data_IF_735053118924
#
_entry.id   IF_735053118924
#
_cell.length_a   1.000
_cell.length_b   1.000
_cell.length_c   1.000
_cell.angle_alpha   90.00
_cell.angle_beta   90.00
_cell.angle_gamma   90.00
#
_symmetry.space_group_name_H-M   'P 1'
#
loop_
_entity.id
_entity.type
_entity.pdbx_description
1 polymer ?
#
# COMPACT_ATOMS: atom_id res chain seq x y z
N UNK A 1 21.09 -30.93 12.45
CA UNK A 1 19.70 -30.79 11.73
C UNK A 1 19.11 -29.66 13.35
N UNK A 2 19.02 -29.59 13.94
CA UNK A 2 18.54 -28.76 15.08
C UNK A 2 18.53 -27.49 14.98
N UNK A 3 19.98 -27.34 15.15
CA UNK A 3 20.15 -25.35 15.01
C UNK A 3 19.33 -24.82 13.17
N UNK A 4 19.68 -25.27 12.43
CA UNK A 4 18.76 -24.55 11.44
C UNK A 4 17.18 -24.71 11.64
N UNK A 5 16.45 -25.62 11.98
CA UNK A 5 14.83 -25.01 12.54
C UNK A 5 14.63 -24.02 13.54
N UNK A 6 15.51 -23.89 14.60
CA UNK A 6 15.63 -22.96 15.30
C UNK A 6 16.23 -21.54 14.58
N UNK A 7 16.93 -21.88 13.21
CA UNK A 7 17.37 -19.88 13.12
C UNK A 7 15.79 -19.73 11.98
N UNK A 8 15.54 -20.69 11.77
CA UNK A 8 14.13 -20.65 10.81
C UNK A 8 13.06 -20.48 11.87
N UNK A 9 13.23 -20.71 12.90
CA UNK A 9 11.69 -19.98 13.74
C UNK A 9 11.94 -19.05 14.42
N UNK A 10 13.60 -18.34 14.61
CA UNK A 10 13.98 -17.01 14.61
C UNK A 10 13.71 -16.00 14.12
N UNK A 11 13.74 -16.22 12.58
CA UNK A 11 13.59 -15.96 11.52
C UNK A 11 12.08 -15.36 11.04
N UNK A 12 11.37 -16.51 11.07
CA UNK A 12 9.92 -16.52 11.37
C UNK A 12 9.64 -15.34 12.50
N UNK A 13 10.08 -15.78 13.79
CA UNK A 13 9.72 -14.67 14.52
C UNK A 13 10.05 -13.16 14.56
N UNK A 14 11.01 -13.36 14.36
CA UNK A 14 11.93 -11.80 13.74
C UNK A 14 10.05 -10.89 12.67
N UNK A 15 10.25 -11.87 11.43
CA UNK A 15 9.34 -11.40 10.53
C UNK A 15 7.90 -11.69 11.23
N UNK A 16 7.60 -12.11 11.73
CA UNK A 16 6.04 -11.93 12.75
C UNK A 16 5.98 -10.89 13.42
N UNK A 17 7.35 -10.30 14.13
CA UNK A 17 7.44 -8.97 14.92
C UNK A 17 7.65 -8.01 13.82
N UNK A 18 8.08 -8.09 12.90
CA UNK A 18 7.93 -6.82 11.89
C UNK A 18 6.53 -6.47 10.98
N UNK A 19 5.73 -8.09 10.90
CA UNK A 19 4.40 -7.90 10.53
C UNK A 19 3.32 -7.54 11.38
N UNK A 20 3.65 -7.49 12.87
CA UNK A 20 2.95 -6.57 13.78
C UNK A 20 3.30 -5.12 14.04
N UNK A 21 4.12 -4.17 13.02
CA UNK A 21 4.53 -3.45 13.36
C UNK A 21 4.11 -2.38 12.01
N UNK A 22 4.01 -2.66 11.01
CA UNK A 22 2.77 -1.71 9.74
C UNK A 22 1.89 -1.71 10.01
N UNK A 23 1.06 -0.43 10.25
CA UNK A 23 0.15 0.54 10.58
C UNK A 23 -0.65 1.55 9.96
N UNK A 24 -0.66 1.09 8.43
CA UNK A 24 -1.20 2.30 6.89
C UNK A 24 -1.36 0.90 6.18
N UNK A 25 -2.75 0.58 6.42
CA UNK A 25 -3.56 -0.07 5.22
C UNK A 25 -3.70 0.70 3.83
N UNK A 26 -2.64 0.57 2.79
CA UNK A 26 -2.54 1.27 1.52
C UNK A 26 -3.37 0.97 0.35
N UNK A 27 -3.71 1.78 -0.74
CA UNK A 27 -4.65 1.12 -1.70
C UNK A 27 -3.97 0.50 -2.41
N UNK A 28 -4.75 -0.61 -3.37
CA UNK A 28 -4.25 -1.73 -4.39
C UNK A 28 -3.90 -0.95 -5.31
N UNK A 29 -2.92 -0.60 -5.78
CA UNK A 29 -2.58 0.19 -7.76
C UNK A 29 -2.77 -0.77 -8.08
N UNK A 30 -3.94 -0.73 -9.16
CA UNK A 30 -4.25 -1.35 -10.31
C UNK A 30 -3.09 -1.39 -10.85
N UNK A 31 -2.73 -2.20 -11.60
CA UNK A 31 -1.86 -2.89 -12.57
C UNK A 31 -2.08 -2.57 -14.00
N UNK A 32 -3.72 -2.69 -14.35
CA UNK A 32 -3.83 -2.24 -15.57
C UNK A 32 -4.94 -1.68 -15.60
N UNK A 33 -5.09 -0.57 -16.77
CA UNK A 33 -6.40 -0.03 -16.38
C UNK A 33 -7.95 -0.92 -16.77
N UNK A 34 -9.03 -0.51 -16.27
CA UNK A 34 -10.04 -1.81 -16.27
C UNK A 34 -10.70 -0.85 -17.49
N UNK A 35 -11.34 -1.76 -18.49
CA UNK A 35 -12.08 -1.23 -19.50
C UNK A 35 -13.80 -1.11 -18.52
N UNK A 36 -14.41 -0.27 -19.04
CA UNK A 36 -15.93 -0.30 -18.56
C UNK A 36 -16.50 -1.69 -19.06
N UNK A 37 -17.36 -2.02 -17.88
CA UNK A 37 -17.81 -3.19 -17.27
C UNK A 37 -16.89 -4.64 -16.97
N UNK A 38 -15.22 -4.64 -16.99
CA UNK A 38 -14.52 -5.56 -16.49
C UNK A 38 -14.52 -5.27 -15.00
N UNK A 39 -14.07 -6.50 -14.50
CA UNK A 39 -13.81 -5.93 -13.14
C UNK A 39 -12.64 -7.41 -13.10
N UNK A 40 -11.65 -6.66 -12.08
CA UNK A 40 -10.44 -7.33 -11.52
C UNK A 40 -10.71 -7.64 -10.12
N UNK A 41 -10.54 -8.97 -9.35
CA UNK A 41 -10.45 -9.22 -8.42
C UNK A 41 -8.95 -9.93 -7.85
N UNK A 42 -8.83 -9.59 -6.53
CA UNK A 42 -7.45 -10.59 -6.08
C UNK A 42 -7.45 -10.27 -4.62
N UNK A 43 -6.03 -10.72 -3.71
CA UNK A 43 -5.64 -10.84 -2.82
C UNK A 43 -4.40 -9.85 -2.56
N UNK A 44 -4.67 -8.82 -1.35
CA UNK A 44 -3.40 -8.11 -1.56
C UNK A 44 -2.64 -7.97 0.13
N UNK A 45 -1.26 -8.34 0.42
CA UNK A 45 -1.00 -8.85 1.76
C UNK A 45 0.06 -7.77 1.84
N UNK A 46 0.19 -6.95 2.84
CA UNK A 46 1.05 -6.31 3.12
C UNK A 46 1.90 -6.35 4.29
N UNK A 47 3.19 -5.70 4.54
CA UNK A 47 3.81 -5.59 5.41
C UNK A 47 3.31 -5.21 6.73
N UNK A 48 2.16 -3.97 6.46
CA UNK A 48 1.50 -3.00 7.26
C UNK A 48 0.36 -3.92 7.57
N UNK A 49 -0.48 -4.53 6.99
CA UNK A 49 -1.46 -5.42 7.26
C UNK A 49 -1.13 -7.00 7.40
N UNK A 50 -0.97 -7.67 8.41
CA UNK A 50 -0.83 -8.94 8.87
C UNK A 50 -1.33 -10.11 8.42
N UNK A 51 -2.89 -9.48 8.05
CA UNK A 51 -3.82 -10.49 7.54
C UNK A 51 -4.11 -10.27 5.60
N UNK A 52 -3.96 -11.01 5.23
CA UNK A 52 -4.65 -10.50 3.47
C UNK A 52 -5.67 -9.92 3.32
N UNK A 53 -6.04 -9.02 3.01
CA UNK A 53 -7.17 -8.17 2.69
C UNK A 53 -7.53 -8.15 0.52
N UNK A 54 -9.01 -8.85 0.52
CA UNK A 54 -9.54 -9.10 -0.41
C UNK A 54 -9.74 -7.72 -0.76
N UNK A 55 -9.40 -7.50 -2.26
CA UNK A 55 -9.99 -6.15 -3.55
C UNK A 55 -10.72 -6.62 -4.38
N UNK A 56 -11.71 -5.72 -5.16
CA UNK A 56 -12.39 -6.14 -5.90
C UNK A 56 -12.67 -4.49 -6.91
N UNK A 57 -12.03 -4.68 -8.19
CA UNK A 57 -12.20 -3.56 -9.08
C UNK A 57 -13.12 -3.43 -9.99
N UNK A 58 -13.83 -2.45 -10.34
CA UNK A 58 -14.85 -2.39 -11.47
C UNK A 58 -14.61 -0.99 -12.29
N UNK A 59 -14.16 -1.06 -13.54
CA UNK A 59 -14.31 0.26 -14.76
C UNK A 59 -15.62 0.65 -14.54
N UNK A 60 -16.04 1.87 -14.20
CA UNK A 60 -17.30 2.17 -14.59
C UNK A 60 -17.62 2.93 -15.90
N UNK A 61 -15.92 3.69 -16.78
CA UNK A 61 -16.03 3.91 -17.81
C UNK A 61 -14.71 3.43 -18.18
N UNK A 62 -13.97 4.46 -19.79
CA UNK A 62 -12.87 4.29 -19.87
C UNK A 62 -11.44 5.17 -19.30
N UNK A 63 -12.12 5.95 -18.43
CA UNK A 63 -10.98 6.58 -17.63
C UNK A 63 -11.46 6.51 -15.98
N UNK A 64 -12.30 5.99 -15.81
CA UNK A 64 -13.08 5.90 -14.26
C UNK A 64 -12.76 4.05 -13.81
N UNK A 65 -12.76 4.23 -12.85
CA UNK A 65 -12.84 2.52 -12.02
C UNK A 65 -12.85 3.21 -10.63
N UNK A 66 -13.55 2.12 -9.81
CA UNK A 66 -14.10 2.01 -8.19
C UNK A 66 -13.16 0.63 -7.60
N UNK A 67 -12.76 0.99 -6.99
CA UNK A 67 -12.13 -0.38 -6.33
C UNK A 67 -12.74 -0.16 -4.57
N UNK A 68 -13.11 -1.26 -4.10
CA UNK A 68 -13.42 -1.88 -2.64
C UNK A 68 -12.29 -2.84 -2.15
N UNK A 69 -12.16 -2.47 -1.06
CA UNK A 69 -11.19 -3.44 0.13
C UNK A 69 -12.03 -4.12 0.76
N UNK A 70 -12.14 -5.15 1.32
CA UNK A 70 -12.19 -6.08 2.35
C UNK A 70 -11.44 -6.67 3.44
N UNK A 71 -11.11 -6.15 4.24
CA UNK A 71 -10.05 -7.16 5.28
C UNK A 71 -10.79 -7.70 6.36
N UNK A 72 -10.28 -8.55 6.84
CA UNK A 72 -10.72 -8.51 8.37
C UNK A 72 -11.54 -7.17 9.28
N UNK A 73 -12.64 -7.41 10.36
CA UNK A 73 -13.32 -6.39 11.29
C UNK A 73 -11.90 -5.61 11.79
N UNK A 74 -12.22 -4.22 11.55
CA UNK A 74 -11.20 -3.34 12.00
C UNK A 74 -10.02 -2.77 10.75
N UNK A 75 -9.61 -3.73 9.77
CA UNK A 75 -8.60 -3.80 9.40
C UNK A 75 -8.45 -4.12 7.61
N UNK A 76 -8.06 -2.96 6.83
CA UNK A 76 -7.54 -2.69 5.53
C UNK A 76 -9.01 -2.67 4.52
N UNK A 77 -10.20 -2.57 5.17
CA UNK A 77 -11.71 -2.24 4.41
C UNK A 77 -11.50 -0.88 3.93
N UNK A 78 -11.89 -0.43 2.55
CA UNK A 78 -11.73 0.69 2.29
C UNK A 78 -12.32 0.60 0.49
N UNK A 79 -12.44 1.93 0.23
CA UNK A 79 -13.04 2.23 -0.76
C UNK A 79 -11.73 3.27 -1.76
N UNK A 80 -11.75 3.59 -3.06
CA UNK A 80 -10.60 3.65 -3.68
C UNK A 80 -11.40 3.99 -5.20
N UNK A 81 -11.10 5.20 -6.10
CA UNK A 81 -11.78 5.67 -7.35
C UNK A 81 -10.45 6.24 -7.77
N UNK A 82 -10.43 5.93 -8.66
CA UNK A 82 -9.34 5.96 -9.66
C UNK A 82 -9.57 6.57 -11.17
N UNK A 83 -8.91 7.82 -11.53
CA UNK A 83 -9.03 8.17 -12.65
C UNK A 83 -7.88 8.38 -13.63
N UNK A 84 -8.50 7.87 -15.01
CA UNK A 84 -6.92 8.00 -15.90
C UNK A 84 -6.71 9.60 -16.56
N UNK A 85 -5.79 9.97 -16.24
CA UNK A 85 -5.23 11.62 -16.50
C UNK A 85 -4.90 11.75 -17.90
N UNK A 86 -3.91 10.47 -18.46
CA UNK A 86 -3.26 10.46 -19.20
C UNK A 86 -2.99 8.81 -20.01
N UNK A 87 -2.96 8.74 -21.11
CA UNK A 87 -2.93 7.50 -21.81
C UNK A 87 -2.02 7.63 -23.13
N UNK A 88 -1.48 7.60 -23.29
CA UNK A 88 -0.60 7.33 -24.68
C UNK A 88 0.48 6.22 -24.70
N UNK A 89 0.41 5.33 -25.86
CA UNK A 89 1.29 4.49 -26.11
C UNK A 89 1.06 3.50 -25.06
N UNK A 90 2.84 3.19 -24.59
CA UNK A 90 2.95 2.20 -23.25
C UNK A 90 2.82 3.30 -21.77
N UNK A 91 2.52 4.44 -21.97
CA UNK A 91 2.25 5.67 -20.61
C UNK A 91 1.00 5.80 -20.07
N UNK A 92 0.88 5.42 -18.70
CA UNK A 92 -0.60 6.15 -18.92
C UNK A 92 -0.55 6.48 -17.33
N UNK A 93 -1.03 7.50 -16.75
CA UNK A 93 -1.30 8.11 -15.51
C UNK A 93 -2.35 8.37 -15.27
N UNK A 94 -2.17 8.32 -13.73
CA UNK A 94 -3.58 7.63 -13.09
C UNK A 94 -3.45 9.04 -11.90
N UNK A 95 -4.74 9.28 -11.14
CA UNK A 95 -4.60 9.88 -10.33
C UNK A 95 -6.04 8.91 -9.12
N UNK A 96 -5.08 8.26 -7.83
CA UNK A 96 -6.59 7.47 -7.03
C UNK A 96 -6.32 8.52 -5.84
N UNK A 97 -7.60 8.43 -4.81
CA UNK A 97 -8.49 9.25 -4.29
C UNK A 97 -9.02 7.75 -3.37
N UNK A 98 -8.34 7.25 -2.04
CA UNK A 98 -8.74 6.39 -1.44
C UNK A 98 -9.27 6.93 0.02
N UNK A 99 -10.30 6.31 0.32
CA UNK A 99 -10.60 6.12 2.15
C UNK A 99 -10.07 4.47 2.52
N UNK A 100 -9.60 4.53 3.48
CA UNK A 100 -8.87 3.11 4.24
C UNK A 100 -9.89 3.56 5.73
N UNK A 101 -10.84 2.15 6.19
CA UNK A 101 -10.88 2.23 7.35
C UNK A 101 -10.14 0.94 8.22
N UNK A 102 -9.15 1.44 8.85
CA UNK A 102 -8.32 0.80 9.62
C UNK A 102 -8.14 1.44 10.96
N UNK A 103 -7.45 0.43 12.20
CA UNK A 103 -6.85 1.46 13.35
C UNK A 103 -6.94 2.84 13.24
N UNK A 104 -5.69 2.94 11.99
CA UNK A 104 -5.57 4.50 11.43
C UNK A 104 -6.07 4.64 10.23
N UNK A 105 -7.32 5.28 10.35
CA UNK A 105 -7.85 5.38 9.07
C UNK A 105 -7.75 6.93 8.49
N UNK A 106 -7.69 6.41 7.32
CA UNK A 106 -6.55 7.40 6.14
C UNK A 106 -7.35 7.63 4.85
N UNK A 107 -7.34 9.36 4.71
CA UNK A 107 -7.34 9.49 3.42
C UNK A 107 -6.18 9.74 2.67
N UNK A 108 -6.30 9.08 1.46
CA UNK A 108 -5.64 9.03 0.81
C UNK A 108 -5.23 9.43 -0.82
N UNK A 109 -4.44 10.31 -1.86
CA UNK A 109 -4.32 10.95 -2.46
C UNK A 109 -2.92 10.36 -3.18
N UNK A 110 -3.09 9.98 -4.59
CA UNK A 110 -1.74 9.09 -5.01
C UNK A 110 -2.02 9.66 -6.23
N UNK A 111 -1.10 9.81 -6.88
CA UNK A 111 -0.24 10.34 -8.40
C UNK A 111 0.97 9.13 -9.00
N UNK A 112 0.40 8.47 -9.76
CA UNK A 112 1.08 7.20 -10.27
C UNK A 112 1.15 7.69 -11.63
N UNK A 113 2.52 7.02 -12.17
CA UNK A 113 2.51 6.83 -13.87
C UNK A 113 2.98 5.30 -13.82
N UNK A 114 2.34 4.99 -15.42
CA UNK A 114 2.46 3.43 -15.36
C UNK A 114 2.99 3.24 -16.50
N UNK A 115 4.21 2.10 -16.37
CA UNK A 115 4.70 1.91 -18.47
C UNK A 115 4.65 0.47 -18.37
N UNK A 116 4.09 0.41 -19.44
CA UNK A 116 3.83 -1.28 -20.00
C UNK A 116 5.35 -2.03 -20.83
N UNK A 117 5.96 -2.91 -20.61
CA UNK A 117 6.80 -3.80 -21.13
C UNK A 117 6.27 -4.83 -21.70
N UNK A 118 6.69 -4.80 -23.07
CA UNK A 118 6.44 -6.27 -23.65
C UNK A 118 7.65 -7.16 -23.57
N UNK A 119 7.20 -8.14 -23.35
CA UNK A 119 8.84 -9.08 -22.67
C UNK A 119 8.41 -10.74 -23.54
N UNK A 120 8.94 -11.45 -23.71
CA UNK A 120 8.74 -12.74 -23.74
C UNK A 120 7.68 -13.84 -22.88
N UNK A 121 8.01 -12.91 -21.44
CA UNK A 121 7.44 -13.67 -20.86
C UNK A 121 6.22 -13.09 -20.37
N UNK A 122 5.64 -11.98 -21.40
CA UNK A 122 3.92 -11.57 -20.95
C UNK A 122 4.38 -10.06 -20.93
N UNK A 123 3.06 -9.24 -20.61
CA UNK A 123 3.00 -7.94 -20.12
C UNK A 123 3.95 -7.39 -18.61
N UNK A 124 4.86 -7.00 -18.27
CA UNK A 124 5.28 -6.19 -17.39
C UNK A 124 4.45 -4.75 -17.16
N UNK A 125 4.42 -4.37 -15.99
CA UNK A 125 3.65 -3.49 -15.59
C UNK A 125 4.86 -2.86 -14.90
N UNK A 126 5.59 -1.81 -15.08
CA UNK A 126 6.53 -0.62 -14.02
C UNK A 126 5.15 0.51 -13.85
N UNK A 127 5.44 0.52 -12.23
CA UNK A 127 4.68 1.75 -11.62
C UNK A 127 5.05 2.46 -10.79
N UNK A 128 5.15 3.87 -10.56
CA UNK A 128 5.96 5.13 -9.77
C UNK A 128 5.20 5.92 -9.71
N UNK A 129 4.93 6.44 -8.77
CA UNK A 129 4.20 7.98 -8.10
C UNK A 129 4.46 8.02 -6.97
N UNK A 130 3.44 9.23 -6.04
CA UNK A 130 3.85 10.06 -4.73
C UNK A 130 2.09 9.56 -4.57
N UNK A 131 2.26 9.63 -3.15
CA UNK A 131 0.89 9.41 -2.21
C UNK A 131 1.16 10.59 -1.19
N UNK A 132 -0.09 11.31 -1.00
CA UNK A 132 -0.21 11.94 0.20
C UNK A 132 -1.29 11.19 1.54
N UNK A 133 -1.42 11.33 2.12
CA UNK A 133 -1.76 10.29 3.72
C UNK A 133 -2.14 11.71 4.26
N UNK A 134 -3.76 11.65 4.49
CA UNK A 134 -4.27 12.29 5.89
C UNK A 134 -4.81 11.12 6.49
N UNK A 135 -4.52 11.21 8.10
CA UNK A 135 -4.29 10.63 8.91
C UNK A 135 -5.52 11.80 10.40
N UNK A 136 -6.70 11.73 10.29
CA UNK A 136 -7.18 12.41 11.19
C UNK A 136 -7.46 12.23 12.68
N UNK A 137 -7.57 10.87 13.00
CA UNK A 137 -6.85 10.40 14.33
C UNK A 137 -6.41 8.89 14.13
N UNK A 138 -5.30 8.29 14.06
CA UNK A 138 -4.86 7.37 15.09
C UNK A 138 -4.81 7.01 15.81
N UNK A 139 -4.36 5.75 16.11
CA UNK A 139 -4.09 5.08 17.59
C UNK A 139 -4.00 6.07 18.89
N UNK A 140 -3.12 6.88 18.84
CA UNK A 140 -2.43 7.56 19.41
C UNK A 140 -3.86 9.36 19.55
N UNK A 141 -4.61 9.39 19.37
CA UNK A 141 -5.18 10.15 18.86
C UNK A 141 -4.87 11.47 18.45
N UNK A 142 -4.01 11.74 17.70
CA UNK A 142 -3.16 12.68 16.61
C UNK A 142 -3.59 12.70 15.20
N UNK A 143 -3.20 13.64 14.82
CA UNK A 143 -3.42 13.66 13.17
C UNK A 143 -2.26 13.47 12.74
N UNK A 144 -1.94 13.21 11.56
CA UNK A 144 -0.92 12.75 10.70
C UNK A 144 -1.26 13.28 9.48
N UNK A 145 0.13 13.80 9.04
CA UNK A 145 0.26 14.38 7.59
C UNK A 145 1.54 13.45 6.81
N UNK A 146 1.35 12.67 5.98
CA UNK A 146 2.39 11.95 5.41
C UNK A 146 2.52 12.45 3.59
N UNK A 147 3.90 12.20 3.26
CA UNK A 147 4.15 12.34 2.07
C UNK A 147 4.97 11.51 1.23
N UNK A 148 4.54 10.99 0.54
CA UNK A 148 5.90 9.58 0.01
C UNK A 148 5.88 9.51 -1.26
N UNK A 149 6.78 8.32 -1.35
CA UNK A 149 7.10 7.76 -3.06
C UNK A 149 6.91 6.50 -2.90
N UNK A 150 6.43 5.98 -3.52
CA UNK A 150 6.03 4.64 -4.04
C UNK A 150 6.76 3.87 -5.29
N UNK A 151 6.83 2.88 -5.85
CA UNK A 151 7.17 2.44 -7.15
C UNK A 151 7.10 0.87 -6.96
N UNK A 152 6.64 0.23 -8.43
CA UNK A 152 6.19 -1.24 -7.62
C UNK A 152 6.43 -1.71 -9.58
N UNK A 153 6.06 -2.81 -9.28
CA UNK A 153 6.37 -3.91 -10.67
C UNK A 153 5.18 -5.02 -10.55
N UNK A 154 4.29 -5.03 -11.45
CA UNK A 154 3.24 -6.21 -11.52
C UNK A 154 3.56 -6.95 -12.91
N UNK A 155 3.19 -8.12 -12.51
CA UNK A 155 3.16 -9.36 -13.06
C UNK A 155 1.95 -9.53 -13.81
N UNK A 156 1.45 -10.38 -14.80
CA UNK A 156 -0.09 -10.94 -15.21
C UNK A 156 -0.80 -11.35 -13.69
N UNK A 157 0.08 -12.26 -12.78
CA UNK A 157 -0.29 -12.86 -11.82
C UNK A 157 -0.57 -12.26 -10.60
N UNK A 158 1.09 -11.38 -10.22
CA UNK A 158 1.09 -11.11 -9.18
C UNK A 158 2.23 -9.59 -9.29
N UNK A 159 2.21 -8.79 -8.50
CA UNK A 159 2.69 -7.55 -7.93
C UNK A 159 3.14 -7.26 -6.86
N UNK A 160 4.73 -6.20 -6.40
CA UNK A 160 5.48 -5.91 -5.38
C UNK A 160 5.13 -4.09 -5.72
N UNK A 161 4.99 -4.11 -4.73
CA UNK A 161 4.68 -2.36 -4.50
C UNK A 161 6.02 -1.98 -3.23
N UNK A 162 6.82 -1.22 -3.15
CA UNK A 162 7.72 -0.36 -2.12
C UNK A 162 7.44 1.00 -2.45
N UNK A 163 7.34 1.51 -1.31
CA UNK A 163 6.90 2.57 -0.60
C UNK A 163 7.24 3.38 0.52
N UNK A 164 7.80 4.55 0.69
CA UNK A 164 8.80 5.35 1.75
C UNK A 164 7.68 6.74 2.01
N UNK A 165 6.64 6.72 2.94
CA UNK A 165 6.14 7.89 3.29
C UNK A 165 6.16 8.54 4.52
N UNK A 166 7.22 9.88 4.69
CA UNK A 166 7.83 10.45 5.74
C UNK A 166 6.49 11.86 6.09
N UNK A 167 5.88 11.37 7.40
CA UNK A 167 5.13 12.56 8.07
C UNK A 167 6.35 14.11 8.23
N UNK A 168 5.64 15.02 7.59
CA UNK A 168 6.63 16.31 7.91
C UNK A 168 5.93 17.23 9.19
N UNK A 169 5.38 16.38 10.14
CA UNK A 169 4.69 17.88 10.93
C UNK A 169 5.28 17.02 12.04
N UNK A 170 4.91 15.97 12.20
CA UNK A 170 5.36 15.25 13.41
C UNK A 170 6.48 14.27 13.70
N UNK A 171 7.10 13.91 12.39
CA UNK A 171 8.01 13.05 11.91
C UNK A 171 9.14 12.99 12.34
N UNK A 172 10.29 12.30 12.35
CA UNK A 172 11.59 12.75 12.43
C UNK A 172 12.38 13.22 11.52
N UNK A 173 13.16 14.29 11.34
CA UNK A 173 13.94 14.63 10.59
C UNK A 173 14.76 13.93 9.72
N UNK A 174 15.22 14.38 8.21
CA UNK A 174 15.40 13.12 7.45
C UNK A 174 16.72 12.51 7.84
N UNK A 175 17.47 13.86 8.40
CA UNK A 175 19.01 13.33 8.74
C UNK A 175 19.38 12.44 10.21
N UNK A 176 17.96 12.15 10.61
CA UNK A 176 17.51 11.53 11.73
C UNK A 176 17.09 9.77 10.93
N UNK A 177 16.82 9.80 9.86
CA UNK A 177 16.20 8.62 9.52
C UNK A 177 16.87 7.25 9.87
N UNK A 178 17.91 7.38 10.09
CA UNK A 178 19.05 6.16 10.08
C UNK A 178 19.19 6.26 11.78
N UNK A 179 19.01 7.18 12.81
CA UNK A 179 19.05 6.68 14.11
C UNK A 179 18.71 6.00 14.66
N UNK A 180 19.05 5.60 15.73
CA UNK A 180 18.81 3.89 16.60
C UNK A 180 17.66 5.04 17.57
N UNK A 181 18.03 5.81 18.03
CA UNK A 181 17.38 6.49 19.13
C UNK A 181 16.12 7.12 18.70
N UNK A 182 14.60 7.04 18.57
CA UNK A 182 14.11 7.96 18.35
C UNK A 182 13.92 9.19 19.44
N UNK A 183 13.94 10.84 18.29
CA UNK A 183 14.40 11.73 19.18
C UNK A 183 12.91 12.37 19.62
N UNK A 184 12.03 11.88 18.78
CA UNK A 184 10.61 13.18 19.06
C UNK A 184 9.60 11.57 19.81
N UNK A 185 9.15 12.04 20.90
CA UNK A 185 8.31 11.63 22.18
C UNK A 185 6.96 10.73 20.99
N UNK A 186 6.37 11.47 20.38
CA UNK A 186 5.40 10.66 19.59
C UNK A 186 5.81 10.03 18.33
N UNK A 187 7.04 9.07 18.05
CA UNK A 187 7.36 8.18 17.42
C UNK A 187 7.26 6.62 18.40
N UNK A 188 6.60 6.73 19.66
CA UNK A 188 6.66 5.79 20.11
C UNK A 188 5.33 5.78 21.06
N UNK A 189 4.50 4.95 20.87
CA UNK A 189 3.31 5.12 21.75
C UNK A 189 3.35 4.57 22.99
N UNK A 190 2.48 5.11 24.15
CA UNK A 190 2.74 4.79 25.28
C UNK A 190 2.94 3.11 26.00
N UNK A 191 2.76 2.28 24.94
CA UNK A 191 3.31 0.68 24.84
C UNK A 191 4.76 -0.15 24.51
N UNK A 192 5.17 1.18 24.21
CA UNK A 192 5.97 1.09 23.56
C UNK A 192 6.17 0.87 21.83
N UNK A 193 5.02 0.59 21.02
CA UNK A 193 5.35 0.55 19.84
C UNK A 193 5.47 1.46 19.01
N UNK A 194 5.87 1.48 17.39
CA UNK A 194 5.91 2.40 16.82
C UNK A 194 4.48 3.50 16.37
N UNK A 195 4.51 4.61 16.76
CA UNK A 195 3.31 5.62 16.85
C UNK A 195 3.26 5.67 15.28
N UNK A 196 2.09 6.72 14.96
CA UNK A 196 1.75 7.12 13.87
C UNK A 196 3.08 7.91 13.06
N UNK A 197 3.93 8.77 13.65
CA UNK A 197 4.96 9.86 13.54
C UNK A 197 6.64 8.69 13.43
N UNK A 198 6.15 7.21 13.76
CA UNK A 198 7.51 6.63 13.48
C UNK A 198 8.16 5.99 12.16
N UNK A 199 9.33 6.26 12.02
CA UNK A 199 10.07 6.24 10.72
C UNK A 199 10.12 5.03 9.73
N UNK A 200 9.30 3.86 11.11
CA UNK A 200 9.25 2.59 10.58
C UNK A 200 7.96 2.27 9.47
N UNK A 201 6.78 3.16 10.17
CA UNK A 201 5.67 3.30 9.96
C UNK A 201 5.42 3.58 8.56
N UNK A 202 6.46 4.61 8.00
CA UNK A 202 6.60 5.45 6.33
C UNK A 202 7.00 4.20 5.47
N UNK A 203 7.50 2.79 6.30
CA UNK A 203 8.15 2.10 5.04
C UNK A 203 6.81 1.04 4.57
N UNK A 204 6.74 1.25 3.30
CA UNK A 204 5.15 -0.07 3.06
C UNK A 204 5.81 -0.93 1.58
N UNK A 205 5.41 -2.20 2.01
CA UNK A 205 5.58 -3.15 1.05
C UNK A 205 4.40 -3.72 1.01
N UNK A 206 4.32 -4.30 -0.03
CA UNK A 206 2.89 -4.69 -0.32
C UNK A 206 3.41 -6.33 -1.51
N UNK A 207 2.43 -6.60 -0.95
CA UNK A 207 2.13 -8.01 -2.62
C UNK A 207 0.92 -7.84 -3.09
N UNK A 208 0.78 -8.30 -4.30
CA UNK A 208 -0.76 -8.40 -4.68
C UNK A 208 -0.70 -9.68 -5.57
N UNK A 209 -2.00 -10.16 -5.54
CA UNK A 209 -2.19 -11.42 -6.34
C UNK A 209 -3.37 -11.45 -7.08
N UNK A 210 -3.74 -11.31 -8.15
CA UNK A 210 -4.36 -11.40 -9.03
C UNK A 210 -5.23 -12.50 -9.59
N UNK A 211 -6.51 -12.84 -8.55
CA UNK A 211 -7.01 -13.87 -9.08
C UNK A 211 -8.23 -14.52 -10.56
N UNK A 212 -8.87 -13.12 -10.87
CA UNK A 212 -9.73 -12.85 -11.79
C UNK A 212 -9.63 -11.70 -12.44
N UNK A 213 -10.42 -11.75 -13.79
CA UNK A 213 -10.59 -10.80 -14.87
C UNK A 213 -11.82 -11.26 -15.37
N UNK A 214 -12.69 -10.54 -14.84
CA UNK A 214 -14.25 -10.91 -15.05
C UNK A 214 -14.71 -9.60 -16.41
N UNK A 215 -14.94 -10.56 -17.41
CA UNK A 215 -15.73 -9.52 -18.50
C UNK A 215 -16.79 -9.75 -17.73
N UNK A 216 -17.66 -8.12 -17.70
CA UNK A 216 -18.89 -8.02 -17.69
C UNK A 216 -19.72 -8.29 -18.76
N UNK A 217 -20.85 -8.99 -19.00
CA UNK A 217 -21.66 -9.53 -20.24
C UNK A 217 -22.68 -8.18 -20.40
#
# INVERSE_FOLDING_TARGET
>A
MIKIKKIFKLGALCFLLLLLWGCASHAVISPEPIRKGESVSGISWSMENVFPVAFYRRGLSSRVDIGFRVGLPVYGTGLDLTYTVYSYGLRREFINIAYSLSSNSSFDFTYYSLRYFKGRAGVRTFYKGFRIMYIPSGISHERSFRFGFLGGISLKRFGVELGYFHDFDKGQPFEFILSQKPKNPGAITDFGFPGEHSRLVGMSFSLYFFMKKSFGN
#
